data_IF_083128485986
#
_entry.id   IF_083128485986
#
_cell.length_a   1.000
_cell.length_b   1.000
_cell.length_c   1.000
_cell.angle_alpha   90.00
_cell.angle_beta   90.00
_cell.angle_gamma   90.00
#
_symmetry.space_group_name_H-M   'P 1'
#
loop_
_entity.id
_entity.type
_entity.pdbx_description
1 polymer ?
#
# COMPACT_ATOMS: atom_id res chain seq x y z
N UNK A 1 14.55 -10.68 -44.44
CA UNK A 1 13.89 -11.61 -42.98
C UNK A 1 14.17 -10.99 -41.71
N UNK A 2 15.42 -11.05 -41.22
CA UNK A 2 15.67 -10.72 -39.84
C UNK A 2 15.58 -9.37 -39.86
N UNK A 3 15.46 -8.27 -40.58
CA UNK A 3 15.49 -7.14 -40.66
C UNK A 3 13.91 -7.30 -40.29
N UNK A 4 12.80 -7.22 -41.38
CA UNK A 4 11.00 -7.31 -41.16
C UNK A 4 11.01 -8.03 -39.63
N UNK A 5 11.42 -9.25 -39.52
CA UNK A 5 11.20 -9.71 -38.13
C UNK A 5 11.06 -8.62 -36.83
N UNK A 6 12.73 -7.60 -37.24
CA UNK A 6 13.37 -6.97 -35.66
C UNK A 6 12.19 -5.88 -36.39
N UNK A 7 11.70 -5.27 -37.14
CA UNK A 7 10.50 -3.96 -37.66
C UNK A 7 9.35 -4.83 -36.76
N UNK A 8 9.27 -6.32 -37.30
CA UNK A 8 7.52 -6.35 -36.73
C UNK A 8 8.00 -6.23 -34.98
N UNK A 9 8.79 -6.92 -33.92
CA UNK A 9 9.10 -6.68 -33.11
C UNK A 9 8.53 -5.37 -32.29
N UNK A 10 9.90 -4.68 -33.14
CA UNK A 10 9.77 -3.13 -32.50
C UNK A 10 8.37 -2.11 -32.70
N UNK A 11 7.85 -3.18 -33.58
CA UNK A 11 6.60 -2.05 -33.81
C UNK A 11 5.40 -2.46 -32.59
N UNK A 12 5.74 -3.47 -32.59
CA UNK A 12 4.56 -4.43 -31.78
C UNK A 12 4.80 -3.79 -30.29
N UNK A 13 6.49 -3.62 -30.30
CA UNK A 13 6.91 -3.15 -28.44
C UNK A 13 6.24 -1.76 -28.40
N UNK A 14 6.29 -0.93 -29.50
CA UNK A 14 6.14 0.61 -29.16
C UNK A 14 4.78 0.45 -29.35
N UNK A 15 3.92 0.34 -29.84
CA UNK A 15 2.22 0.18 -30.21
C UNK A 15 1.62 -0.60 -28.65
N UNK A 16 2.36 -1.66 -27.53
CA UNK A 16 1.82 -2.09 -26.67
C UNK A 16 2.29 -0.70 -25.60
N UNK A 17 3.39 -0.17 -25.76
CA UNK A 17 3.79 0.95 -24.49
C UNK A 17 2.87 2.16 -24.99
N UNK A 18 2.57 2.59 -26.51
CA UNK A 18 1.90 3.80 -26.26
C UNK A 18 0.26 3.27 -26.37
N UNK A 19 0.15 2.23 -26.31
CA UNK A 19 -1.22 1.78 -25.83
C UNK A 19 -1.50 2.01 -24.24
N UNK A 20 -0.30 1.09 -23.57
CA UNK A 20 -0.12 1.59 -21.90
C UNK A 20 -0.03 2.84 -21.77
N UNK A 21 0.35 4.05 -22.11
CA UNK A 21 0.48 5.45 -21.79
C UNK A 21 -0.92 6.13 -22.27
N UNK A 22 -1.41 5.66 -23.30
CA UNK A 22 -3.20 6.04 -23.57
C UNK A 22 -4.33 5.60 -22.73
N UNK A 23 -4.07 4.42 -22.27
CA UNK A 23 -5.10 3.70 -20.97
C UNK A 23 -4.64 4.72 -19.96
N UNK A 24 -3.42 4.85 -19.45
CA UNK A 24 -3.24 6.15 -18.34
C UNK A 24 -3.58 7.21 -18.43
N UNK A 25 -3.12 7.98 -19.60
CA UNK A 25 -4.17 9.21 -20.09
C UNK A 25 -5.29 9.46 -19.91
N UNK A 26 -6.25 8.40 -20.51
CA UNK A 26 -7.53 8.74 -20.56
C UNK A 26 -8.25 7.81 -19.30
N UNK A 27 -7.42 7.30 -18.17
CA UNK A 27 -8.27 6.26 -17.40
C UNK A 27 -8.76 5.14 -17.74
N UNK A 28 -8.49 4.76 -18.69
CA UNK A 28 -9.02 3.80 -19.47
C UNK A 28 -8.42 2.47 -19.08
N UNK A 29 -9.35 1.28 -18.53
CA UNK A 29 -8.98 0.00 -18.08
C UNK A 29 -7.42 0.39 -17.14
N UNK A 30 -6.96 1.43 -16.39
CA UNK A 30 -5.93 1.57 -15.60
C UNK A 30 -5.21 0.68 -14.63
N UNK A 31 -6.12 -0.58 -14.28
CA UNK A 31 -5.56 -1.36 -13.29
C UNK A 31 -5.45 -2.50 -14.20
N UNK A 32 -5.70 -2.99 -15.92
CA UNK A 32 -5.82 -4.36 -16.90
C UNK A 32 -4.43 -4.26 -16.97
N UNK A 33 -3.39 -4.39 -16.47
CA UNK A 33 -1.50 -4.70 -16.46
C UNK A 33 -1.45 -5.92 -17.25
N UNK A 34 -2.05 -6.95 -17.44
CA UNK A 34 -1.37 -8.67 -17.53
C UNK A 34 -0.61 -7.95 -18.90
N UNK A 35 -0.63 -7.87 -20.05
CA UNK A 35 -0.28 -7.67 -21.22
C UNK A 35 0.92 -6.43 -21.18
N UNK A 36 1.36 -5.50 -20.26
CA UNK A 36 2.23 -4.30 -19.88
C UNK A 36 3.31 -5.09 -18.88
N UNK A 37 2.60 -6.12 -18.03
CA UNK A 37 3.90 -6.77 -16.95
C UNK A 37 4.32 -7.52 -17.94
N UNK A 38 3.95 -8.81 -19.02
CA UNK A 38 4.71 -9.66 -19.23
C UNK A 38 5.82 -9.17 -20.36
N UNK A 39 5.88 -7.77 -20.88
CA UNK A 39 6.36 -7.53 -21.97
C UNK A 39 7.42 -6.44 -21.74
N UNK A 40 6.92 -5.84 -20.78
CA UNK A 40 7.61 -4.54 -20.27
C UNK A 40 8.37 -4.43 -18.88
N UNK A 41 8.11 -5.43 -18.67
CA UNK A 41 8.53 -6.14 -16.73
C UNK A 41 10.15 -5.78 -16.13
N UNK A 42 11.24 -5.76 -17.52
CA UNK A 42 12.22 -5.59 -17.42
C UNK A 42 12.65 -4.17 -16.57
N UNK A 43 11.53 -3.05 -16.98
CA UNK A 43 11.86 -1.18 -16.31
C UNK A 43 11.55 -0.68 -15.74
N UNK A 44 10.93 -2.01 -14.46
CA UNK A 44 10.12 -1.17 -13.80
C UNK A 44 9.76 -2.39 -12.27
N UNK A 45 11.09 -2.50 -12.05
CA UNK A 45 11.51 -3.40 -10.69
C UNK A 45 10.49 -2.75 -9.49
N UNK A 46 9.36 -3.15 -9.45
CA UNK A 46 8.66 -2.96 -8.36
C UNK A 46 9.21 -2.94 -6.98
N UNK A 47 10.50 -1.79 -6.67
CA UNK A 47 10.96 -2.06 -5.56
C UNK A 47 10.69 -0.98 -4.74
N UNK A 48 9.42 -1.16 -4.07
CA UNK A 48 9.51 -0.19 -3.14
C UNK A 48 10.37 -0.18 -1.85
N UNK A 49 11.21 1.07 -1.37
CA UNK A 49 11.75 0.42 -0.29
C UNK A 49 11.35 0.19 0.92
N UNK A 50 10.05 0.55 0.70
CA UNK A 50 9.29 0.41 1.87
C UNK A 50 8.32 -1.65 2.00
N UNK A 51 8.31 -1.98 2.51
CA UNK A 51 6.99 -2.89 2.99
C UNK A 51 5.85 -2.50 3.90
N UNK A 52 4.51 -3.02 3.16
CA UNK A 52 3.19 -2.57 3.68
C UNK A 52 2.49 -3.59 3.87
N UNK A 53 2.05 -4.16 5.51
CA UNK A 53 1.06 -4.74 5.79
C UNK A 53 -0.09 -4.25 6.07
N UNK A 54 -1.36 -4.73 5.83
CA UNK A 54 -2.64 -4.48 6.17
C UNK A 54 -3.39 -5.29 7.03
N UNK A 55 -3.79 -4.73 8.22
CA UNK A 55 -4.45 -4.91 9.46
C UNK A 55 -6.03 -4.47 9.65
N UNK A 56 -6.87 -5.08 9.16
CA UNK A 56 -8.42 -4.76 9.40
C UNK A 56 -8.87 -4.92 10.60
N UNK A 57 -9.44 -4.38 11.35
CA UNK A 57 -9.61 -3.96 12.70
C UNK A 57 -11.12 -3.87 12.83
N UNK A 58 -11.95 -4.60 13.59
CA UNK A 58 -13.43 -4.25 13.40
C UNK A 58 -13.75 -3.64 14.88
N UNK A 59 -14.72 -2.38 15.34
CA UNK A 59 -14.98 -2.06 16.72
C UNK A 59 -16.50 -2.49 16.92
N UNK A 60 -16.88 -3.08 17.85
CA UNK A 60 -18.16 -3.46 18.10
C UNK A 60 -18.78 -2.04 18.88
N UNK A 61 -20.49 -2.40 19.41
CA UNK A 61 -20.80 -1.58 20.08
C UNK A 61 -20.93 -1.17 21.72
N UNK A 62 -19.81 -2.63 22.11
CA UNK A 62 -18.96 -2.52 23.64
C UNK A 62 -17.55 -1.63 23.64
N UNK A 63 -17.52 -1.03 22.36
CA UNK A 63 -16.18 -0.30 22.27
C UNK A 63 -14.77 -1.74 22.12
N UNK A 64 -15.51 -2.85 22.14
CA UNK A 64 -14.19 -4.19 22.27
C UNK A 64 -14.07 -3.63 20.38
N UNK A 65 -12.45 -3.93 20.45
CA UNK A 65 -11.68 -4.38 19.11
C UNK A 65 -11.42 -5.89 18.92
N UNK A 66 -11.64 -6.28 17.70
CA UNK A 66 -12.16 -7.54 16.62
C UNK A 66 -10.70 -7.59 15.97
N UNK A 67 -9.96 -8.64 15.74
CA UNK A 67 -9.00 -8.21 14.47
C UNK A 67 -9.95 -9.12 13.48
N UNK A 68 -9.95 -8.74 12.08
CA UNK A 68 -10.39 -8.96 10.94
C UNK A 68 -9.59 -10.07 10.50
N UNK A 69 -8.70 -9.50 9.94
CA UNK A 69 -7.50 -10.38 9.11
C UNK A 69 -6.32 -10.81 10.11
N UNK A 70 -6.05 -11.94 9.94
CA UNK A 70 -6.86 -12.92 9.25
C UNK A 70 -7.74 -13.59 9.12
N UNK A 71 -8.24 -14.40 8.05
CA UNK A 71 -9.35 -14.86 8.23
C UNK A 71 -9.60 -16.32 9.21
N UNK A 72 -10.47 -16.18 9.62
CA UNK A 72 -10.56 -17.63 10.92
C UNK A 72 -10.59 -18.95 10.52
N UNK A 73 -10.55 -18.82 8.94
CA UNK A 73 -10.48 -20.36 8.25
C UNK A 73 -9.83 -20.34 7.70
N UNK A 74 -8.55 -19.59 8.09
CA UNK A 74 -7.09 -19.67 7.22
C UNK A 74 -6.92 -19.07 5.85
N UNK A 75 -5.59 -18.55 5.84
CA UNK A 75 -5.11 -17.87 4.64
C UNK A 75 -5.10 -18.44 3.43
N UNK A 76 -5.04 -17.74 2.52
CA UNK A 76 -4.10 -18.45 1.27
C UNK A 76 -3.14 -18.00 0.89
N UNK A 77 -1.51 -18.77 1.05
CA UNK A 77 -0.45 -17.92 0.44
C UNK A 77 -0.02 -18.64 -0.68
N UNK A 78 -0.30 -18.10 -2.04
CA UNK A 78 -0.19 -18.37 -2.83
C UNK A 78 1.70 -18.23 -3.16
N UNK A 79 2.40 -17.22 -2.39
CA UNK A 79 4.14 -17.06 -2.89
C UNK A 79 4.18 -16.59 -1.76
N UNK A 80 5.34 -17.07 -1.41
CA UNK A 80 6.51 -17.00 0.06
C UNK A 80 5.12 -17.06 1.23
N UNK A 81 5.18 -16.66 1.85
CA UNK A 81 5.37 -16.46 3.59
C UNK A 81 3.91 -15.09 3.84
N UNK A 82 3.24 -14.78 2.78
CA UNK A 82 2.63 -13.55 3.28
C UNK A 82 1.15 -13.79 3.31
N UNK A 83 0.28 -13.47 3.73
CA UNK A 83 -1.19 -13.87 3.66
C UNK A 83 -2.00 -12.89 2.58
N UNK A 84 -2.86 -13.43 2.13
CA UNK A 84 -3.76 -13.12 0.62
C UNK A 84 -3.99 -11.81 0.82
N UNK A 85 -4.15 -11.38 1.52
CA UNK A 85 -4.67 -10.00 1.91
C UNK A 85 -3.36 -8.79 1.76
N UNK A 86 -2.27 -9.24 2.21
CA UNK A 86 -1.49 -8.22 1.92
C UNK A 86 -1.25 -7.76 0.32
N UNK A 87 -0.96 -8.47 -0.39
CA UNK A 87 -1.11 -8.19 -2.01
C UNK A 87 -2.05 -7.33 -2.09
N UNK A 88 -2.83 -7.03 -1.69
CA UNK A 88 -3.79 -5.59 -2.16
C UNK A 88 -3.70 -4.37 -1.61
N UNK A 89 -2.22 -4.36 -2.15
CA UNK A 89 -1.37 -2.58 -1.95
C UNK A 89 -2.33 -1.75 -1.82
N UNK A 90 -3.71 -1.51 -2.89
CA UNK A 90 -4.43 -0.77 -3.32
C UNK A 90 -5.69 -0.54 -2.20
N UNK A 91 -5.48 -1.59 -1.39
CA UNK A 91 -7.08 -1.68 -0.67
C UNK A 91 -8.11 -1.62 -1.33
N UNK A 92 -8.42 -2.39 -2.36
CA UNK A 92 -9.46 -2.70 -3.17
C UNK A 92 -10.37 -3.42 -2.81
N UNK A 93 -10.05 -3.98 -1.88
CA UNK A 93 -10.94 -5.58 -1.79
C UNK A 93 -10.98 -5.44 -0.17
N UNK A 94 -10.63 -4.56 0.51
CA UNK A 94 -10.63 -4.50 2.02
C UNK A 94 -12.15 -4.24 2.76
N UNK A 95 -13.55 -3.66 1.79
CA UNK A 95 -14.65 -3.72 2.08
C UNK A 95 -14.98 -5.20 1.96
N UNK A 96 -15.05 -6.08 0.60
CA UNK A 96 -15.84 -6.84 0.57
C UNK A 96 -14.95 -8.03 1.58
N UNK A 97 -13.57 -8.00 1.79
CA UNK A 97 -12.83 -8.85 2.77
C UNK A 97 -13.66 -8.96 4.32
N UNK A 98 -13.39 -7.46 4.85
CA UNK A 98 -14.24 -7.55 6.09
C UNK A 98 -15.92 -7.77 5.98
N UNK A 99 -16.79 -7.45 4.88
CA UNK A 99 -18.25 -7.58 5.11
C UNK A 99 -17.70 -9.15 5.61
N UNK A 100 -17.02 -9.76 4.55
CA UNK A 100 -17.86 -11.76 4.60
C UNK A 100 -16.80 -12.33 5.66
N UNK A 101 -16.29 -11.55 6.33
CA UNK A 101 -15.42 -12.39 7.37
C UNK A 101 -16.43 -11.86 8.77
N UNK A 102 -17.27 -10.68 8.93
CA UNK A 102 -18.29 -10.24 9.53
C UNK A 102 -19.73 -11.43 9.50
N UNK A 103 -19.80 -11.09 8.46
CA UNK A 103 -20.48 -11.92 7.58
C UNK A 103 -20.57 -13.76 8.51
N UNK A 104 -19.68 -14.36 8.91
CA UNK A 104 -19.28 -15.44 8.65
C UNK A 104 -18.80 -15.60 9.91
N UNK A 105 -19.11 -15.07 11.26
CA UNK A 105 -17.96 -14.47 12.60
C UNK A 105 -19.60 -14.37 13.63
N UNK A 106 -18.89 -15.04 14.72
CA UNK A 106 -19.81 -14.64 16.05
C UNK A 106 -19.24 -13.09 16.24
N UNK A 107 -19.99 -12.50 16.55
CA UNK A 107 -19.25 -10.84 16.98
C UNK A 107 -21.02 -10.14 17.84
N UNK A 108 -20.50 -8.99 18.28
CA UNK A 108 -21.59 -8.09 18.55
C UNK A 108 -21.84 -7.34 17.46
N UNK A 109 -22.82 -6.76 17.31
CA UNK A 109 -22.86 -5.64 16.42
C UNK A 109 -21.90 -4.93 16.17
N UNK A 110 -20.88 -4.67 15.22
CA UNK A 110 -20.32 -3.96 14.49
C UNK A 110 -20.41 -2.20 14.45
N UNK A 111 -19.97 -1.20 14.67
CA UNK A 111 -19.93 0.02 14.19
C UNK A 111 -19.01 0.53 13.02
N UNK A 112 -17.96 0.45 13.34
CA UNK A 112 -16.77 0.90 12.24
C UNK A 112 -16.14 -0.47 12.36
N UNK A 113 -15.39 0.12 10.97
CA UNK A 113 -14.07 -1.40 10.65
C UNK A 113 -13.10 -0.04 10.32
N UNK A 114 -11.61 -0.41 10.03
CA UNK A 114 -10.85 0.50 10.28
C UNK A 114 -9.77 -0.40 9.80
N UNK A 115 -9.21 -0.01 8.61
CA UNK A 115 -7.74 -0.40 8.16
C UNK A 115 -6.73 0.08 8.33
N UNK A 116 -5.75 -0.39 9.07
CA UNK A 116 -4.67 -0.32 9.55
C UNK A 116 -3.43 -0.41 8.62
N UNK A 117 -2.37 0.30 7.92
CA UNK A 117 -1.10 0.22 7.33
C UNK A 117 -0.41 0.26 8.39
N UNK A 118 0.72 -1.55 8.39
CA UNK A 118 1.55 -1.30 8.84
C UNK A 118 2.85 -1.28 7.86
N UNK A 119 3.40 0.29 7.95
CA UNK A 119 4.85 0.34 6.99
C UNK A 119 6.57 0.03 7.69
N UNK A 120 7.32 -0.24 6.99
CA UNK A 120 8.49 -0.14 7.43
C UNK A 120 9.85 -0.21 6.21
N UNK A 121 10.47 0.10 6.68
CA UNK A 121 11.82 0.33 5.12
C UNK A 121 12.50 -0.99 5.85
N UNK A 122 12.58 -1.85 4.32
CA UNK A 122 12.99 -3.23 4.15
C UNK A 122 14.44 -2.98 4.46
N UNK A 123 15.40 -1.76 4.40
CA UNK A 123 16.64 -1.89 4.42
C UNK A 123 16.87 -2.03 5.88
N UNK A 124 16.17 -1.04 6.78
CA UNK A 124 16.63 -1.11 8.64
C UNK A 124 15.58 -2.36 9.15
N UNK A 125 14.44 -3.18 7.95
CA UNK A 125 14.16 -4.58 8.95
C UNK A 125 14.60 -5.36 8.29
N UNK A 126 16.04 -5.79 7.72
CA UNK A 126 16.57 -6.86 7.61
C UNK A 126 16.08 -8.02 8.19
N UNK A 127 15.82 -9.35 7.57
CA UNK A 127 15.69 -10.75 8.49
C UNK A 127 17.05 -10.96 9.36
N UNK A 128 17.12 -11.24 10.66
CA UNK A 128 17.98 -10.92 12.23
C UNK A 128 19.26 -11.65 11.41
N UNK A 129 18.93 -12.64 10.85
CA UNK A 129 20.27 -13.65 10.33
C UNK A 129 21.12 -12.56 9.49
N UNK A 130 20.28 -11.85 8.43
CA UNK A 130 21.03 -11.21 7.58
C UNK A 130 22.10 -9.52 8.35
N UNK A 131 21.13 -9.05 9.26
CA UNK A 131 21.26 -8.03 9.58
C UNK A 131 22.61 -8.55 10.97
N UNK A 132 22.73 -9.43 11.63
CA UNK A 132 23.84 -9.74 12.74
C UNK A 132 24.64 -10.47 11.63
N UNK A 133 24.72 -11.07 10.68
CA UNK A 133 25.83 -11.05 9.63
C UNK A 133 27.02 -9.95 9.32
N UNK A 134 26.18 -8.24 10.11
CA UNK A 134 26.75 -7.16 9.27
C UNK A 134 26.95 -6.25 11.01
N UNK A 135 26.18 -6.60 11.58
CA UNK A 135 26.45 -5.95 13.00
C UNK A 135 26.07 -6.79 14.45
N UNK A 136 27.25 -5.81 14.99
CA UNK A 136 27.62 -7.21 16.73
C UNK A 136 25.78 -6.47 17.27
N UNK A 137 24.88 -5.86 17.16
CA UNK A 137 24.00 -5.58 17.52
C UNK A 137 22.57 -5.98 17.39
N UNK A 138 21.57 -6.81 18.34
CA UNK A 138 20.65 -6.89 17.95
C UNK A 138 19.43 -5.98 16.98
N UNK A 139 19.14 -6.31 15.78
CA UNK A 139 18.11 -5.28 15.03
C UNK A 139 17.10 -4.66 16.18
N UNK A 140 16.96 -3.77 15.98
CA UNK A 140 15.31 -3.07 16.57
C UNK A 140 14.38 -3.07 15.72
N UNK A 141 13.47 -3.68 15.62
CA UNK A 141 12.14 -3.37 14.35
C UNK A 141 11.76 -2.18 14.15
N UNK A 142 11.57 -1.46 13.40
CA UNK A 142 11.10 -0.20 12.70
C UNK A 142 9.83 0.12 12.01
N UNK A 143 9.04 0.11 12.95
CA UNK A 143 7.46 0.15 11.89
C UNK A 143 6.63 1.24 11.91
N UNK A 144 5.71 2.16 11.18
CA UNK A 144 4.92 2.66 11.37
C UNK A 144 3.72 2.43 11.09
N UNK A 145 2.74 2.88 12.04
CA UNK A 145 1.63 2.41 11.57
C UNK A 145 0.83 3.45 11.45
N UNK A 146 -0.75 3.45 10.80
CA UNK A 146 -1.35 4.49 10.15
C UNK A 146 -2.66 4.13 9.99
N UNK A 147 -3.82 4.97 10.66
CA UNK A 147 -4.86 4.23 9.71
C UNK A 147 -5.31 4.91 8.38
N UNK A 148 -5.53 3.84 7.31
CA UNK A 148 -5.79 4.17 5.78
C UNK A 148 -7.04 4.52 5.31
N UNK A 149 -8.04 3.62 5.99
CA UNK A 149 -9.16 3.87 5.41
C UNK A 149 -10.40 3.33 6.97
N UNK A 150 -11.40 4.18 7.02
CA UNK A 150 -12.08 3.57 8.01
C UNK A 150 -13.80 3.41 6.90
N UNK A 151 -14.25 2.45 7.50
CA UNK A 151 -15.63 2.05 7.06
C UNK A 151 -16.71 1.64 7.93
N UNK A 152 -17.71 1.49 7.04
CA UNK A 152 -18.98 1.23 8.09
C UNK A 152 -19.07 -0.12 7.86
N UNK A 153 -20.13 -0.65 8.80
CA UNK A 153 -20.11 -2.26 9.01
C UNK A 153 -20.28 -2.62 7.60
N UNK A 154 -21.03 -2.09 6.65
CA UNK A 154 -21.72 -2.46 5.81
C UNK A 154 -20.79 -2.31 4.53
N UNK A 155 -19.35 -1.88 4.84
CA UNK A 155 -18.13 -1.79 3.76
C UNK A 155 -18.09 -0.54 3.25
N UNK A 156 -18.83 0.37 3.68
CA UNK A 156 -19.20 1.60 2.64
C UNK A 156 -17.95 2.51 3.48
N UNK A 157 -16.98 3.10 2.84
CA UNK A 157 -15.86 4.56 2.76
C UNK A 157 -16.36 5.58 3.37
N UNK A 158 -16.43 5.51 5.15
CA UNK A 158 -16.34 6.65 5.95
C UNK A 158 -15.26 7.80 5.38
N UNK A 159 -13.96 7.63 5.44
CA UNK A 159 -12.60 7.81 5.35
C UNK A 159 -11.56 7.08 5.09
N UNK A 160 -10.97 7.67 3.42
CA UNK A 160 -10.10 7.06 2.52
C UNK A 160 -8.92 7.45 2.12
N UNK A 161 -7.27 7.77 3.17
CA UNK A 161 -6.33 8.42 3.03
C UNK A 161 -5.57 7.67 1.72
N UNK A 162 -4.62 8.20 1.00
CA UNK A 162 -3.71 7.88 0.13
C UNK A 162 -3.23 6.64 0.90
N UNK A 163 -2.78 5.25 -0.28
CA UNK A 163 -1.25 4.71 0.54
C UNK A 163 -0.28 5.38 0.84
N UNK A 164 0.47 4.26 2.11
CA UNK A 164 1.85 4.27 2.37
C UNK A 164 2.86 4.85 0.98
N UNK A 165 2.81 4.83 0.05
CA UNK A 165 3.69 5.27 -0.38
C UNK A 165 3.36 6.64 -1.26
N UNK A 166 2.49 7.16 -1.40
CA UNK A 166 1.74 8.05 -2.06
C UNK A 166 1.75 9.40 -0.95
N UNK A 167 1.43 8.92 -0.27
CA UNK A 167 1.78 9.75 0.75
C UNK A 167 3.41 9.55 1.67
N UNK A 168 4.14 9.42 1.59
CA UNK A 168 5.70 9.49 1.42
C UNK A 168 5.81 10.25 0.50
N UNK A 169 5.58 9.79 -0.96
CA UNK A 169 5.49 11.13 -2.35
C UNK A 169 4.72 12.24 -1.60
N UNK A 170 4.17 12.10 -1.48
CA UNK A 170 3.39 13.46 -0.99
C UNK A 170 4.35 14.17 0.05
N UNK A 171 4.72 13.79 1.32
CA UNK A 171 5.49 14.71 1.95
C UNK A 171 7.60 14.76 1.60
N UNK A 172 7.45 13.87 0.54
CA UNK A 172 8.87 14.51 -0.08
C UNK A 172 8.79 15.40 -0.94
N UNK A 173 7.75 15.62 -1.22
CA UNK A 173 7.99 17.14 -2.10
C UNK A 173 7.40 18.17 -0.91
N UNK A 174 5.86 18.19 -0.18
CA UNK A 174 5.72 19.01 0.87
C UNK A 174 6.74 19.78 1.91
N UNK A 175 7.80 18.84 1.88
CA UNK A 175 8.78 19.11 3.40
C UNK A 175 10.05 19.44 2.41
N UNK A 176 10.23 19.68 1.02
CA UNK A 176 11.51 20.17 0.08
C UNK A 176 11.09 21.33 -0.41
N UNK A 177 11.43 22.11 0.32
CA UNK A 177 11.17 24.08 -0.34
C UNK A 177 11.86 24.13 -1.31
N UNK A 178 12.86 23.12 -1.76
CA UNK A 178 13.39 23.56 -3.11
C UNK A 178 12.74 23.15 -4.13
N UNK A 179 12.09 21.58 -3.93
CA UNK A 179 11.31 21.48 -5.28
C UNK A 179 9.72 22.17 -4.54
N UNK A 180 9.19 22.84 -4.02
CA UNK A 180 8.36 23.78 -4.32
C UNK A 180 8.56 24.76 -5.06
N UNK A 181 9.72 25.52 -4.23
CA UNK A 181 10.32 26.64 -5.49
C UNK A 181 10.21 26.46 -6.56
N UNK A 182 10.79 25.01 -7.32
CA UNK A 182 11.03 24.83 -8.41
C UNK A 182 9.77 24.52 -9.17
N UNK A 183 8.56 24.06 -8.65
CA UNK A 183 7.11 23.83 -8.70
C UNK A 183 6.52 25.27 -9.40
N UNK A 184 6.86 26.85 -8.82
CA UNK A 184 6.38 27.68 -9.06
C UNK A 184 6.89 28.15 -10.46
N UNK A 185 5.52 27.83 -11.03
CA UNK A 185 5.42 28.33 -12.65
C UNK A 185 6.01 27.44 -13.73
N UNK A 186 6.17 26.12 -13.43
CA UNK A 186 6.87 25.11 -14.78
C UNK A 186 5.56 23.81 -14.18
N UNK A 187 5.27 23.14 -15.21
CA UNK A 187 4.39 22.23 -15.23
C UNK A 187 5.21 20.88 -14.55
N UNK A 188 4.57 20.38 -13.56
CA UNK A 188 5.34 19.41 -12.67
C UNK A 188 4.59 17.87 -12.72
N UNK A 189 5.27 17.13 -13.31
CA UNK A 189 4.56 16.03 -13.97
C UNK A 189 4.65 14.98 -12.23
N UNK A 190 3.45 14.41 -11.38
CA UNK A 190 3.54 13.97 -10.41
C UNK A 190 2.81 13.01 -11.02
N UNK A 191 3.25 11.53 -11.03
CA UNK A 191 2.50 10.73 -10.87
C UNK A 191 1.61 10.13 -9.91
N UNK A 192 0.32 9.80 -10.16
CA UNK A 192 -0.56 9.59 -8.87
C UNK A 192 -1.21 10.66 -7.98
N UNK A 193 -2.54 11.31 -8.88
CA UNK A 193 -3.57 11.65 -8.23
C UNK A 193 -3.20 12.39 -6.74
N UNK A 194 -2.90 13.24 -6.30
CA UNK A 194 -2.88 13.84 -4.94
C UNK A 194 -4.62 13.35 -4.00
N UNK A 195 -5.15 12.74 -3.87
CA UNK A 195 -6.14 12.61 -2.94
C UNK A 195 -5.98 13.73 -1.82
N UNK A 196 -6.39 15.05 -1.62
CA UNK A 196 -6.21 15.29 -0.45
C UNK A 196 -6.46 15.13 0.51
N UNK A 197 -5.07 15.03 1.39
CA UNK A 197 -5.23 14.07 2.89
C UNK A 197 -6.32 14.70 3.71
N UNK A 198 -7.36 13.93 3.83
CA UNK A 198 -8.14 13.88 4.79
C UNK A 198 -7.82 14.03 6.30
N UNK A 199 -8.00 15.12 7.10
CA UNK A 199 -6.91 15.52 8.26
C UNK A 199 -6.83 13.95 8.99
N UNK A 200 -5.81 13.64 9.12
CA UNK A 200 -4.95 12.94 9.50
C UNK A 200 -5.64 12.84 11.23
N UNK A 201 -6.29 12.33 11.88
CA UNK A 201 -6.10 12.57 13.07
C UNK A 201 -5.06 11.68 13.86
N UNK A 202 -4.06 12.16 14.59
CA UNK A 202 -2.99 11.73 15.03
C UNK A 202 -3.49 11.15 16.09
N UNK A 203 -3.08 9.62 16.35
CA UNK A 203 -3.44 8.69 17.06
C UNK A 203 -2.18 9.07 18.55
N UNK A 204 -2.69 9.58 19.15
CA UNK A 204 -2.04 10.10 20.57
C UNK A 204 -1.80 9.08 21.48
N UNK A 205 -0.07 8.96 20.87
CA UNK A 205 0.18 7.65 22.03
C UNK A 205 0.85 8.68 23.23
N UNK A 206 0.45 8.58 23.90
CA UNK A 206 1.40 8.77 25.52
C UNK A 206 2.40 7.67 25.13
N UNK A 207 3.56 8.29 25.29
CA UNK A 207 4.43 6.93 25.90
C UNK A 207 4.78 7.53 27.07
N UNK A 208 4.39 6.82 27.85
CA UNK A 208 4.63 6.12 29.11
C UNK A 208 6.31 6.18 29.26
N UNK A 209 7.02 7.04 29.85
CA UNK A 209 8.50 7.18 29.78
C UNK A 209 9.12 6.00 30.59
N UNK A 210 9.94 5.22 30.34
CA UNK A 210 10.30 4.16 31.14
C UNK A 210 11.68 4.76 31.85
N UNK A 211 11.63 4.46 33.17
CA UNK A 211 12.25 5.25 34.12
C UNK A 211 13.57 4.54 34.06
N UNK A 212 14.58 5.47 34.46
CA UNK A 212 16.09 5.07 34.14
C UNK A 212 16.71 4.11 34.39
N UNK A 213 17.18 3.08 34.44
CA UNK A 213 18.44 2.55 34.62
C UNK A 213 19.66 2.93 35.06
#
# INVERSE_FOLDING_TARGET
MRRLMACVVICSYLSLLGFGLFSHVLGYKQSDHVGMYFIIWDMYCGWCAHEVRHHIIAEGESGQYYEVTPAPWGEFVPFASIDRHHYDGAASFTASLATHILDHTDHEPITEVTLVEEAWSKKYNLPDEMYLAQNEVPKQKRTYFRSRSVLSPTGEYRQRAIDWTGWLSHQAVVNNPRLQQKMKGQPFMMSESFASPTRIRQASHETEDAPPQ
#
